data_IF_664018552242
#
_entry.id   IF_664018552242
#
_cell.length_a   1.000
_cell.length_b   1.000
_cell.length_c   1.000
_cell.angle_alpha   90.00
_cell.angle_beta   90.00
_cell.angle_gamma   90.00
#
_symmetry.space_group_name_H-M   'P 1'
#
loop_
_entity.id
_entity.type
_entity.pdbx_description
1 polymer ?
#
# COMPACT_ATOMS: atom_id res chain seq x y z
N UNK A 1 0.44 -31.72 -5.20
CA UNK A 1 -0.85 -32.11 -5.28
C UNK A 1 -1.46 -32.73 -4.32
N UNK A 2 -0.88 -33.30 -3.01
CA UNK A 2 -0.81 -33.59 -2.00
C UNK A 2 -1.93 -33.42 -1.18
N UNK A 3 -1.67 -32.17 -0.67
CA UNK A 3 -2.58 -31.51 0.27
C UNK A 3 -3.80 -30.42 -0.10
N UNK A 4 -4.45 -30.98 -1.45
CA UNK A 4 -5.85 -31.06 -1.08
C UNK A 4 -6.71 -31.80 -1.24
N UNK A 5 -5.68 -33.41 -1.02
CA UNK A 5 -6.93 -33.98 -0.02
C UNK A 5 -7.09 -34.16 1.37
N UNK A 6 -6.66 -33.31 1.78
CA UNK A 6 -7.03 -33.06 3.23
C UNK A 6 -7.92 -31.80 3.58
N UNK A 7 -9.11 -32.66 3.99
CA UNK A 7 -10.33 -31.59 4.11
C UNK A 7 -10.29 -30.36 4.93
N UNK A 8 -9.13 -31.11 6.03
CA UNK A 8 -9.09 -29.81 6.75
C UNK A 8 -7.78 -28.88 6.27
N UNK A 9 -7.35 -29.19 5.09
CA UNK A 9 -6.71 -27.73 4.75
C UNK A 9 -7.01 -26.64 4.41
N UNK A 10 -6.67 -25.30 4.26
CA UNK A 10 -7.07 -24.72 4.52
C UNK A 10 -6.24 -23.46 3.63
N UNK A 11 -6.78 -23.06 2.26
CA UNK A 11 -5.74 -21.92 1.35
C UNK A 11 -6.75 -20.45 1.63
N UNK A 12 -5.26 -19.95 1.91
CA UNK A 12 -5.21 -18.35 2.12
C UNK A 12 -4.82 -17.88 0.39
N UNK A 13 -5.79 -17.43 -0.14
CA UNK A 13 -5.36 -16.86 -1.70
C UNK A 13 -5.50 -15.23 -1.30
N UNK A 14 -4.17 -14.30 -2.00
CA UNK A 14 -4.50 -13.21 -1.78
C UNK A 14 -4.23 -12.47 -2.88
N UNK A 15 -5.29 -11.68 -3.58
CA UNK A 15 -5.04 -10.68 -4.94
C UNK A 15 -4.86 -8.93 -4.39
N UNK A 16 -3.68 -8.72 -5.22
CA UNK A 16 -3.11 -7.31 -4.78
C UNK A 16 -4.16 -6.59 -6.12
N UNK A 17 -5.25 -6.01 -5.76
CA UNK A 17 -6.55 -4.96 -6.05
C UNK A 17 -5.73 -3.64 -6.71
N UNK A 18 -6.03 -3.02 -7.62
CA UNK A 18 -6.03 -1.71 -8.04
C UNK A 18 -5.92 -0.59 -6.80
N UNK A 19 -4.59 -0.01 -7.06
CA UNK A 19 -4.64 1.37 -5.46
C UNK A 19 -4.78 0.55 -4.25
N UNK A 20 -3.51 -0.21 -3.93
CA UNK A 20 -3.23 -1.12 -2.85
C UNK A 20 -4.62 -1.51 -1.79
N UNK A 21 -5.76 -2.15 -2.66
CA UNK A 21 -6.33 -2.57 -2.00
C UNK A 21 -6.19 -4.66 -2.08
N UNK A 22 -5.59 -4.97 -0.83
CA UNK A 22 -5.80 -6.41 -1.38
C UNK A 22 -6.39 -6.86 -0.83
N UNK A 23 -7.32 -7.85 -1.16
CA UNK A 23 -8.22 -8.92 -1.04
C UNK A 23 -7.58 -10.21 -0.02
N UNK A 24 -7.87 -10.75 0.79
CA UNK A 24 -7.38 -12.03 1.26
C UNK A 24 -8.87 -12.54 1.13
N UNK A 25 -8.67 -13.69 0.59
CA UNK A 25 -10.00 -15.07 0.76
C UNK A 25 -9.17 -16.32 1.63
N UNK A 26 -10.04 -17.14 2.52
CA UNK A 26 -9.54 -18.24 3.00
C UNK A 26 -10.84 -19.14 2.78
N UNK A 27 -10.22 -20.53 1.92
CA UNK A 27 -10.56 -21.52 1.06
C UNK A 27 -10.98 -22.33 1.76
N UNK A 28 -11.63 -23.73 1.69
CA UNK A 28 -11.19 -25.13 2.19
C UNK A 28 -10.90 -25.78 0.96
N UNK A 29 -10.53 -26.87 1.05
CA UNK A 29 -9.64 -27.89 -0.01
C UNK A 29 -10.89 -27.99 -1.62
N UNK A 30 -12.07 -27.49 -1.49
CA UNK A 30 -13.21 -27.43 -2.19
C UNK A 30 -13.10 -26.03 -2.92
N UNK A 31 -12.78 -25.19 -2.63
CA UNK A 31 -12.49 -24.27 -3.20
C UNK A 31 -13.58 -23.45 -2.47
N UNK A 32 -14.52 -23.68 -1.55
CA UNK A 32 -15.70 -22.95 -0.86
C UNK A 32 -14.81 -21.45 0.03
N UNK A 33 -15.40 -20.18 0.17
CA UNK A 33 -14.66 -19.32 0.54
C UNK A 33 -15.54 -19.50 1.67
N UNK A 34 -14.91 -19.37 3.25
CA UNK A 34 -15.30 -19.81 4.44
C UNK A 34 -14.47 -18.12 4.99
N UNK A 35 -13.80 -17.19 4.59
CA UNK A 35 -13.32 -16.03 4.68
C UNK A 35 -13.20 -14.96 3.98
N UNK A 36 -13.35 -13.56 4.14
CA UNK A 36 -12.64 -12.60 3.23
C UNK A 36 -12.74 -11.03 3.66
N UNK A 37 -11.80 -10.91 3.88
CA UNK A 37 -10.77 -9.47 4.24
C UNK A 37 -10.14 -8.60 3.10
N UNK A 38 -10.58 -7.44 3.81
CA UNK A 38 -10.16 -6.57 2.65
C UNK A 38 -9.17 -5.78 3.19
N UNK A 39 -8.18 -6.07 2.65
CA UNK A 39 -6.73 -4.71 3.27
C UNK A 39 -6.81 -3.17 2.69
N UNK A 40 -7.56 -2.34 3.18
CA UNK A 40 -7.34 -1.07 2.43
C UNK A 40 -5.81 -0.16 2.45
N UNK A 41 -5.57 0.04 1.41
CA UNK A 41 -4.33 1.19 1.34
C UNK A 41 -4.76 2.46 1.51
N UNK A 42 -5.86 2.61 2.51
CA UNK A 42 -6.50 4.06 2.70
C UNK A 42 -5.66 5.03 4.22
N UNK A 43 -4.85 3.82 4.75
CA UNK A 43 -3.58 4.48 5.95
C UNK A 43 -2.44 4.90 5.32
N UNK A 44 -2.29 4.25 4.34
CA UNK A 44 -1.12 4.66 3.37
C UNK A 44 -0.94 5.78 2.38
N UNK A 45 -2.42 6.09 1.70
CA UNK A 45 -2.78 7.26 1.33
C UNK A 45 -2.95 8.52 2.36
N UNK A 46 -3.44 7.93 3.34
CA UNK A 46 -3.10 9.39 4.40
C UNK A 46 -1.98 9.82 4.59
N UNK A 47 -1.11 9.27 5.18
CA UNK A 47 0.43 9.36 5.55
C UNK A 47 1.03 10.09 4.14
N UNK A 48 0.26 9.78 2.90
CA UNK A 48 1.12 10.31 1.63
C UNK A 48 0.53 11.45 1.61
N UNK A 49 -0.80 11.92 1.80
CA UNK A 49 -1.46 13.38 1.68
C UNK A 49 -0.77 14.12 3.17
N UNK A 50 -0.62 13.60 4.04
CA UNK A 50 0.16 14.54 5.34
C UNK A 50 1.43 15.04 4.63
N UNK A 51 2.30 14.03 4.44
CA UNK A 51 4.16 13.91 3.97
C UNK A 51 3.64 15.51 2.87
N UNK A 52 2.76 15.24 2.29
CA UNK A 52 2.58 16.21 1.09
C UNK A 52 2.16 17.65 1.46
N UNK A 53 1.45 17.80 2.72
CA UNK A 53 0.99 19.24 3.16
C UNK A 53 2.23 19.34 3.79
N UNK A 54 2.81 18.69 4.31
CA UNK A 54 3.68 19.07 5.39
C UNK A 54 4.74 19.96 4.32
N UNK A 55 5.40 19.40 2.95
CA UNK A 55 6.16 20.17 1.81
C UNK A 55 5.85 21.07 1.61
N UNK A 56 3.93 21.27 1.49
CA UNK A 56 3.59 22.47 0.93
C UNK A 56 3.98 23.46 1.89
N UNK A 57 3.32 23.23 3.40
CA UNK A 57 3.63 24.43 4.85
C UNK A 57 5.47 24.72 4.69
N UNK A 58 6.54 23.82 4.65
CA UNK A 58 7.27 24.22 3.95
C UNK A 58 8.09 25.34 3.49
N UNK A 59 7.25 24.80 1.88
CA UNK A 59 7.66 25.81 0.84
C UNK A 59 7.10 27.09 1.29
N UNK A 60 5.66 27.28 1.52
CA UNK A 60 5.37 28.38 2.08
C UNK A 60 5.91 29.35 3.25
N UNK A 61 6.82 28.41 4.18
CA UNK A 61 7.60 28.88 5.06
C UNK A 61 8.87 29.29 5.06
N UNK A 62 9.29 28.79 3.49
CA UNK A 62 10.83 29.14 3.32
C UNK A 62 11.21 30.03 1.91
N UNK A 63 9.55 30.66 1.38
CA UNK A 63 9.62 31.05 0.44
C UNK A 63 10.66 31.31 -0.93
N UNK A 64 11.56 30.19 -0.55
CA UNK A 64 12.50 29.30 -1.73
C UNK A 64 12.46 28.04 -1.52
N UNK A 65 12.39 28.03 -3.05
CA UNK A 65 12.67 26.42 -3.56
C UNK A 65 14.23 26.37 -3.85
N UNK A 66 15.44 26.24 -3.38
CA UNK A 66 16.68 26.13 -3.80
C UNK A 66 16.82 25.43 -5.37
N UNK A 67 17.29 26.52 -6.50
CA UNK A 67 17.91 25.70 -7.39
C UNK A 67 19.06 25.19 -7.04
N UNK A 68 19.23 23.60 -7.87
CA UNK A 68 20.02 22.93 -8.07
C UNK A 68 19.98 22.10 -6.74
N UNK A 69 19.29 22.44 -6.07
CA UNK A 69 19.53 21.77 -4.23
C UNK A 69 17.95 20.68 -4.22
N UNK A 70 18.11 19.70 -3.63
CA UNK A 70 16.72 19.03 -3.44
C UNK A 70 15.99 19.61 -2.13
N UNK A 71 15.28 20.25 -2.56
CA UNK A 71 14.05 20.51 -1.01
C UNK A 71 13.82 19.55 -0.08
N UNK A 72 13.37 19.79 1.13
CA UNK A 72 12.57 18.77 1.74
C UNK A 72 13.68 17.26 1.36
N UNK A 73 13.85 16.77 1.26
CA UNK A 73 14.52 15.04 0.48
C UNK A 73 13.80 14.18 2.12
N UNK A 74 13.78 14.21 2.35
CA UNK A 74 13.75 13.04 3.34
C UNK A 74 12.28 12.92 3.71
N UNK A 75 11.60 13.64 3.71
CA UNK A 75 10.02 14.27 3.33
C UNK A 75 9.32 13.48 1.89
N UNK A 76 10.55 14.19 0.47
CA UNK A 76 10.22 13.46 -0.69
C UNK A 76 10.30 12.23 -0.67
N UNK A 77 11.34 11.51 -0.37
CA UNK A 77 11.65 9.77 0.00
C UNK A 77 10.45 9.02 0.61
N UNK A 78 9.68 9.52 1.67
CA UNK A 78 9.14 9.01 2.35
C UNK A 78 7.49 8.94 1.36
N UNK A 79 7.58 9.86 0.62
CA UNK A 79 6.14 10.01 -0.35
C UNK A 79 6.87 9.16 -1.37
N UNK A 80 7.75 9.00 -2.12
CA UNK A 80 8.24 8.51 -3.23
C UNK A 80 8.45 6.72 -3.07
N UNK A 81 8.58 6.12 -1.47
CA UNK A 81 8.20 5.02 -0.56
C UNK A 81 6.77 4.66 -1.07
N UNK A 82 5.94 5.34 -0.52
CA UNK A 82 4.46 4.96 -0.83
C UNK A 82 3.91 5.32 -2.45
N UNK A 83 4.52 5.95 -3.42
CA UNK A 83 3.82 6.03 -4.53
C UNK A 83 5.01 4.55 -5.09
N UNK A 84 5.99 4.40 -4.60
CA UNK A 84 6.53 3.19 -5.34
C UNK A 84 6.44 1.87 -5.39
N UNK A 85 5.67 1.77 -3.94
CA UNK A 85 5.08 0.58 -3.14
C UNK A 85 3.19 0.53 -4.46
N UNK A 86 3.04 2.30 -4.76
CA UNK A 86 1.98 2.43 -5.96
C UNK A 86 2.09 2.05 -7.50
N UNK A 87 3.50 1.68 -8.18
CA UNK A 87 4.00 1.67 -9.27
C UNK A 87 4.54 0.44 -9.93
N UNK A 88 4.47 -0.73 -8.55
CA UNK A 88 5.34 -2.11 -9.04
C UNK A 88 4.32 -3.00 -8.83
N UNK A 89 3.21 -3.21 -9.02
CA UNK A 89 2.36 -4.24 -9.30
C UNK A 89 0.92 -3.18 -10.59
#
# INVERSE_FOLDING_TARGET
MELMQDPYTHICAVDLGLKHHAVMTVQDAEGRVQATEFISGAKDNHFRKRYLEKIVRLQKKTRIIPEGERFAVNIWDKTKNLDKKNREN
#
